data_IF_377055354461
#
_entry.id   IF_377055354461
#
_cell.length_a   1.000
_cell.length_b   1.000
_cell.length_c   1.000
_cell.angle_alpha   90.00
_cell.angle_beta   90.00
_cell.angle_gamma   90.00
#
_symmetry.space_group_name_H-M   'P 1'
#
loop_
_entity.id
_entity.type
_entity.pdbx_description
1 polymer ?
#
# COMPACT_ATOMS: atom_id res chain seq x y z
N UNK A 1 -2.91 -2.65 -35.78
CA UNK A 1 -1.66 -2.40 -35.04
C UNK A 1 -2.48 -1.79 -33.70
N UNK A 2 -2.97 -2.12 -33.02
CA UNK A 2 -4.25 -2.10 -31.63
C UNK A 2 -3.53 -1.73 -30.36
N UNK A 3 -4.28 -0.67 -30.16
CA UNK A 3 -3.37 -0.15 -28.76
C UNK A 3 -3.55 -0.57 -27.70
N UNK A 4 -1.97 -1.17 -27.10
CA UNK A 4 -2.15 -2.01 -25.56
C UNK A 4 -1.80 -0.80 -24.79
N UNK A 5 -1.89 0.74 -24.87
CA UNK A 5 -1.67 1.43 -23.49
C UNK A 5 -2.41 1.89 -23.13
N UNK A 6 -4.46 1.39 -23.23
CA UNK A 6 -5.17 2.08 -22.27
C UNK A 6 -5.33 0.72 -21.00
N UNK A 7 -5.14 -0.58 -21.52
CA UNK A 7 -5.17 -1.11 -20.23
C UNK A 7 -4.62 -1.06 -19.31
N UNK A 8 -2.67 -0.80 -19.35
CA UNK A 8 -1.76 -0.42 -18.12
C UNK A 8 -2.60 0.81 -17.31
N UNK A 9 -3.08 1.93 -18.16
CA UNK A 9 -3.31 2.93 -17.31
C UNK A 9 -4.69 2.78 -16.34
N UNK A 10 -5.71 2.36 -16.85
CA UNK A 10 -6.81 1.53 -15.81
C UNK A 10 -6.76 0.89 -14.93
N UNK A 11 -5.69 -0.44 -14.95
CA UNK A 11 -5.08 -0.88 -14.51
C UNK A 11 -4.62 0.02 -13.26
N UNK A 12 -3.62 0.83 -13.58
CA UNK A 12 -2.94 1.63 -12.83
C UNK A 12 -3.68 2.55 -11.78
N UNK A 13 -5.05 3.22 -12.15
CA UNK A 13 -5.91 3.68 -11.70
C UNK A 13 -6.42 3.38 -10.44
N UNK A 14 -6.99 1.82 -10.67
CA UNK A 14 -7.22 0.33 -9.78
C UNK A 14 -6.68 0.43 -8.71
N UNK A 15 -5.27 0.12 -9.29
CA UNK A 15 -3.95 -0.09 -8.03
C UNK A 15 -3.79 1.01 -7.41
N UNK A 16 -3.77 2.57 -7.80
CA UNK A 16 -3.78 3.63 -7.25
C UNK A 16 -4.70 3.84 -6.16
N UNK A 17 -6.45 3.68 -6.67
CA UNK A 17 -6.83 3.84 -5.65
C UNK A 17 -7.10 2.92 -4.37
N UNK A 18 -6.87 1.64 -4.70
CA UNK A 18 -6.68 0.53 -3.57
C UNK A 18 -4.89 0.63 -2.69
N UNK A 19 -3.90 1.63 -2.93
CA UNK A 19 -2.93 2.04 -2.59
C UNK A 19 -3.54 2.87 -1.23
N UNK A 20 -4.15 3.85 -2.03
CA UNK A 20 -4.75 5.34 -0.87
C UNK A 20 -5.35 5.15 0.16
N UNK A 21 -6.51 3.99 -0.03
CA UNK A 21 -7.48 3.21 0.50
C UNK A 21 -6.14 2.52 1.37
N UNK A 22 -5.32 1.68 1.57
CA UNK A 22 -4.27 1.27 1.75
C UNK A 22 -3.59 1.89 3.06
N UNK A 23 -3.00 3.22 2.39
CA UNK A 23 -2.35 4.23 3.21
C UNK A 23 -3.56 4.88 3.94
N UNK A 24 -4.25 5.35 3.62
CA UNK A 24 -5.48 5.99 4.61
C UNK A 24 -6.07 5.02 5.95
N UNK A 25 -5.95 3.58 5.61
CA UNK A 25 -6.42 2.74 6.84
C UNK A 25 -4.77 2.44 7.64
N UNK A 26 -3.71 2.45 6.88
CA UNK A 26 -2.46 2.27 7.48
C UNK A 26 -2.01 3.69 8.48
N UNK A 27 -2.40 4.59 8.11
CA UNK A 27 -2.41 5.73 8.61
C UNK A 27 -3.57 6.26 10.10
N UNK A 28 -4.79 5.86 9.77
CA UNK A 28 -5.60 5.69 11.20
C UNK A 28 -4.94 4.54 11.77
N UNK A 29 -4.72 3.55 11.72
CA UNK A 29 -4.54 2.65 12.57
C UNK A 29 -3.07 2.84 13.52
N UNK A 30 -2.08 4.24 12.85
CA UNK A 30 -1.73 4.73 13.62
C UNK A 30 -1.89 5.70 14.08
N UNK A 31 -2.83 6.19 14.36
CA UNK A 31 -3.23 7.58 14.98
C UNK A 31 -2.74 8.92 14.17
N UNK A 32 -2.50 8.76 12.56
CA UNK A 32 -1.55 9.93 11.98
C UNK A 32 -2.91 10.20 10.72
N UNK A 33 -2.98 11.66 11.01
CA UNK A 33 -4.05 11.82 10.19
C UNK A 33 -3.00 12.70 8.88
N UNK A 34 -3.24 11.69 7.20
CA UNK A 34 -3.00 11.92 6.25
C UNK A 34 -3.59 12.63 5.45
N UNK A 35 -3.13 13.89 5.36
CA UNK A 35 -3.92 14.97 4.26
C UNK A 35 -3.76 14.32 2.91
N UNK A 36 -4.37 14.54 1.77
CA UNK A 36 -4.34 14.54 0.05
C UNK A 36 -3.51 15.18 -0.27
N UNK A 37 -3.30 16.89 0.43
CA UNK A 37 -2.08 18.09 0.42
C UNK A 37 -1.10 17.87 1.24
N UNK A 38 -1.10 19.24 1.76
CA UNK A 38 0.76 19.02 2.46
C UNK A 38 0.99 17.90 3.54
N UNK A 39 1.89 17.71 3.81
CA UNK A 39 1.95 16.35 4.48
C UNK A 39 3.29 16.82 5.25
N UNK A 40 3.70 18.21 5.36
CA UNK A 40 5.49 18.46 6.07
C UNK A 40 5.52 18.81 7.03
N UNK A 41 4.09 18.95 8.14
CA UNK A 41 4.02 18.50 9.68
C UNK A 41 3.91 17.74 10.48
N UNK A 42 4.00 16.65 9.10
CA UNK A 42 4.21 15.33 9.75
C UNK A 42 5.43 14.97 10.16
N UNK A 43 5.86 14.88 11.70
CA UNK A 43 6.94 14.44 12.34
C UNK A 43 7.51 12.97 11.33
N UNK A 44 9.29 12.90 11.28
CA UNK A 44 9.39 11.72 10.37
C UNK A 44 9.39 10.28 11.17
N UNK A 45 9.13 10.21 12.37
CA UNK A 45 8.36 9.25 13.12
C UNK A 45 7.35 8.80 12.55
N UNK A 46 5.38 9.91 12.84
CA UNK A 46 4.54 9.80 12.50
C UNK A 46 4.54 8.68 10.69
N UNK A 47 5.56 9.63 9.77
CA UNK A 47 5.40 8.96 8.20
C UNK A 47 5.91 7.64 8.09
N UNK A 48 6.94 7.53 9.02
CA UNK A 48 7.65 6.24 9.10
C UNK A 48 7.28 5.56 9.82
N UNK A 49 5.77 5.76 10.75
CA UNK A 49 5.48 4.18 11.59
C UNK A 49 4.32 4.04 10.62
N UNK A 50 3.71 4.81 9.75
CA UNK A 50 2.67 4.95 8.51
C UNK A 50 3.54 4.16 7.63
N UNK A 51 4.72 3.80 7.08
CA UNK A 51 5.44 3.13 5.92
C UNK A 51 5.57 1.62 6.58
N UNK A 52 5.95 1.64 7.75
CA UNK A 52 6.29 0.83 8.67
C UNK A 52 4.83 -0.46 8.82
N UNK A 53 3.89 0.47 8.72
CA UNK A 53 2.28 -0.54 8.68
C UNK A 53 2.00 -0.82 7.54
N UNK A 54 2.34 -0.05 6.30
CA UNK A 54 1.82 -0.52 5.38
C UNK A 54 2.90 -2.02 4.74
N UNK A 55 3.94 -1.74 4.95
CA UNK A 55 5.17 -3.03 4.72
C UNK A 55 4.45 -4.52 5.54
N UNK A 56 4.58 -4.02 6.70
CA UNK A 56 3.93 -4.89 7.81
C UNK A 56 2.66 -5.68 7.01
N UNK A 57 1.73 -5.03 6.54
CA UNK A 57 0.43 -5.79 6.05
C UNK A 57 0.84 -6.49 5.19
N UNK A 58 1.91 -5.79 4.03
CA UNK A 58 1.73 -6.15 3.10
C UNK A 58 2.51 -7.82 3.14
N UNK A 59 3.69 -7.72 4.04
CA UNK A 59 4.37 -9.24 4.84
C UNK A 59 3.14 -10.41 5.08
N UNK A 60 2.47 -9.92 5.82
CA UNK A 60 1.17 -10.39 6.11
C UNK A 60 0.62 -11.24 5.18
N UNK A 61 0.19 -10.20 4.19
CA UNK A 61 -0.89 -10.49 3.21
C UNK A 61 -0.02 -11.27 2.15
N UNK A 62 1.16 -11.14 2.21
CA UNK A 62 1.93 -12.48 1.32
C UNK A 62 2.39 -13.47 1.78
N UNK A 63 2.90 -13.43 3.50
CA UNK A 63 2.83 -15.36 3.97
C UNK A 63 1.46 -15.67 4.03
N UNK A 64 0.21 -15.38 3.96
CA UNK A 64 -1.20 -15.46 3.87
C UNK A 64 -1.53 -15.78 2.73
N UNK A 65 -1.12 -15.53 1.41
CA UNK A 65 -1.80 -15.37 0.12
C UNK A 65 -0.53 -16.79 -0.44
N UNK A 66 0.86 -16.53 0.05
CA UNK A 66 1.72 -17.26 -0.21
C UNK A 66 1.82 -18.22 1.28
N UNK A 67 0.84 -19.05 1.17
CA UNK A 67 1.21 -20.21 2.32
C UNK A 67 2.11 -20.69 2.35
N UNK A 68 3.13 -20.68 2.64
CA UNK A 68 4.47 -21.63 2.39
C UNK A 68 4.43 -22.70 1.63
N UNK A 69 4.59 -22.44 -0.17
CA UNK A 69 4.40 -23.45 -1.00
C UNK A 69 5.77 -23.87 -1.55
N UNK A 70 6.85 -24.27 -0.09
CA UNK A 70 7.86 -24.94 -0.08
C UNK A 70 7.65 -26.01 0.48
N UNK A 71 6.96 -26.82 -0.32
CA UNK A 71 7.72 -28.57 -0.76
C UNK A 71 9.25 -28.65 0.00
N UNK A 72 8.68 -29.10 1.53
CA UNK A 72 9.75 -29.72 2.18
C UNK A 72 10.17 -31.10 1.39
N UNK A 73 11.06 -31.46 0.42
CA UNK A 73 11.79 -31.96 -0.47
C UNK A 73 12.65 -32.46 0.75
#
# INVERSE_FOLDING_TARGET
MGCKAKENKMANKQAKKALEQFKQQAANEVGVNLNQGYNGDLTARQAGSIGGQMVKKMIESYEQGMGVSQNKQ
#
